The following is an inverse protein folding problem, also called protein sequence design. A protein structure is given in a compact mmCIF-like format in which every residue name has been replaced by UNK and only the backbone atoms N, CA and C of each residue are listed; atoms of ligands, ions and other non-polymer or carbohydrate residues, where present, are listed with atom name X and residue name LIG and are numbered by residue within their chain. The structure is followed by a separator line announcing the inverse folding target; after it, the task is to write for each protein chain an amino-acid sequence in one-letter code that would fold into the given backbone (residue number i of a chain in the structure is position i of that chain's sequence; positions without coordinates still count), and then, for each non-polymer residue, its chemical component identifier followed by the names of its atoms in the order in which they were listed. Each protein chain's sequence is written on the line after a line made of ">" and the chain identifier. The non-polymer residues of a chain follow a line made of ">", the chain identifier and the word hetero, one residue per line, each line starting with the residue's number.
data_IF_120698943299
#
_entry.id   IF_120698943299
#
_cell.length_a   1.000
_cell.length_b   1.000
_cell.length_c   1.000
_cell.angle_alpha   90.00
_cell.angle_beta   90.00
_cell.angle_gamma   90.00
#
_symmetry.space_group_name_H-M   'P 1'
#
loop_
_entity.id
_entity.type
_entity.pdbx_description
1 polymer ?
#
# COMPACT_ATOMS: atom_id res chain seq x y z
N UNK A 1 -7.53 12.31 5.63
CA UNK A 1 -8.00 12.97 4.74
C UNK A 1 -7.17 13.76 3.58
N UNK A 2 -5.55 13.96 4.03
CA UNK A 2 -4.76 14.89 3.16
C UNK A 2 -4.62 14.04 2.49
N UNK A 3 -4.05 12.95 2.61
CA UNK A 3 -3.12 11.46 1.44
C UNK A 3 -4.42 11.19 0.53
N UNK A 4 -5.81 10.97 1.01
CA UNK A 4 -6.44 10.42 -0.26
C UNK A 4 -6.54 11.99 -1.60
N UNK A 5 -6.50 13.39 -1.23
CA UNK A 5 -6.27 14.57 -1.96
C UNK A 5 -4.84 14.61 -3.19
N UNK A 6 -3.80 13.53 -2.37
CA UNK A 6 -2.90 13.08 -3.13
C UNK A 6 -2.46 12.56 -4.57
N UNK A 7 -3.57 11.57 -3.59
CA UNK A 7 -3.74 10.31 -4.84
C UNK A 7 -4.64 11.08 -6.17
N UNK A 8 -5.84 11.67 -5.34
CA UNK A 8 -6.66 12.24 -6.54
C UNK A 8 -6.37 13.04 -7.59
N UNK A 9 -5.24 13.96 -7.25
CA UNK A 9 -4.81 14.99 -7.63
C UNK A 9 -3.69 15.07 -8.44
N UNK A 10 -2.67 13.17 -8.95
CA UNK A 10 -1.71 13.18 -9.64
C UNK A 10 -2.31 11.27 -10.29
N UNK A 11 -3.94 11.01 -10.34
CA UNK A 11 -4.33 9.68 -10.30
C UNK A 11 -4.20 9.71 -11.61
N UNK A 12 -3.98 10.16 -13.13
CA UNK A 12 -3.62 10.48 -14.48
C UNK A 12 -2.15 9.74 -14.28
N UNK A 13 -1.17 10.78 -13.96
CA UNK A 13 -0.22 10.28 -13.94
C UNK A 13 0.86 9.13 -13.01
N UNK A 14 -0.42 8.64 -12.36
CA UNK A 14 0.22 7.43 -11.19
C UNK A 14 1.08 6.35 -11.55
N UNK A 15 0.71 6.00 -12.91
CA UNK A 15 1.18 5.12 -13.37
C UNK A 15 2.57 5.14 -13.91
N UNK A 16 3.37 6.32 -14.45
CA UNK A 16 4.41 6.71 -14.33
C UNK A 16 5.07 6.64 -13.04
N UNK A 17 4.65 6.73 -11.81
CA UNK A 17 5.31 7.20 -10.99
C UNK A 17 4.96 6.01 -9.63
N UNK A 18 4.46 4.97 -9.93
CA UNK A 18 4.26 4.24 -9.03
C UNK A 18 5.26 2.62 -9.71
N UNK A 19 6.49 3.29 -9.91
CA UNK A 19 7.08 1.80 -10.44
C UNK A 19 7.28 0.61 -9.19
N UNK A 20 7.96 1.28 -7.55
CA UNK A 20 8.10 0.35 -6.61
C UNK A 20 6.53 -0.45 -6.41
N UNK A 21 5.49 -0.02 -6.24
CA UNK A 21 4.39 0.26 -6.06
C UNK A 21 3.98 -1.26 -7.32
N UNK A 22 4.26 -0.88 -8.32
CA UNK A 22 4.04 -2.00 -9.20
C UNK A 22 4.64 -2.93 -9.11
N UNK A 23 5.86 -3.39 -8.56
CA UNK A 23 6.88 -4.22 -8.38
C UNK A 23 6.29 -5.12 -6.87
N UNK A 24 5.99 -4.18 -5.86
CA UNK A 24 5.23 -4.60 -4.97
C UNK A 24 4.15 -5.77 -5.07
N UNK A 25 2.78 -4.87 -6.28
CA UNK A 25 1.71 -6.01 -6.22
C UNK A 25 1.81 -6.71 -7.36
N UNK A 26 2.77 -7.09 -8.32
CA UNK A 26 3.22 -7.94 -9.11
C UNK A 26 3.77 -9.11 -8.01
N UNK A 27 4.86 -9.07 -7.25
CA UNK A 27 5.80 -9.76 -6.67
C UNK A 27 4.32 -10.65 -5.60
N UNK A 28 3.85 -9.58 -5.28
CA UNK A 28 2.46 -10.12 -3.94
C UNK A 28 1.89 -11.13 -4.75
N UNK A 29 1.30 -10.93 -6.14
CA UNK A 29 0.18 -12.08 -6.55
C UNK A 29 1.19 -13.08 -7.09
N UNK A 30 2.19 -13.30 -7.63
CA UNK A 30 3.19 -14.27 -7.90
C UNK A 30 3.40 -14.74 -6.57
N UNK A 31 3.68 -14.80 -5.75
CA UNK A 31 3.67 -15.24 -4.28
C UNK A 31 2.54 -16.52 -3.87
N UNK A 32 1.59 -15.90 -4.04
CA UNK A 32 0.12 -16.80 -3.30
C UNK A 32 0.64 -17.91 -3.86
N UNK A 33 0.39 -18.73 -2.63
CA UNK A 33 0.39 -20.41 -2.51
C UNK A 33 -1.02 -21.02 -2.98
N UNK A 34 -2.47 -20.03 -3.08
CA UNK A 34 -3.49 -20.42 -3.37
C UNK A 34 -4.21 -19.68 -4.51
N UNK A 35 -4.64 -19.72 -5.15
CA UNK A 35 -5.88 -19.26 -6.18
C UNK A 35 -7.32 -19.09 -5.78
N UNK A 36 -7.40 -17.49 -5.16
CA UNK A 36 -8.93 -17.28 -4.29
C UNK A 36 -9.96 -17.41 -5.21
N UNK A 37 -11.37 -17.49 -4.76
CA UNK A 37 -11.93 -17.46 -5.93
C UNK A 37 -13.28 -16.85 -5.11
N UNK A 38 -13.18 -15.61 -3.80
CA UNK A 38 -13.36 -15.17 -2.79
C UNK A 38 -12.32 -14.17 -2.51
N UNK A 39 -12.47 -13.10 -2.87
CA UNK A 39 -11.15 -12.17 -2.81
C UNK A 39 -11.89 -10.64 -2.08
N UNK A 40 -11.37 -9.93 -1.26
CA UNK A 40 -11.15 -8.48 -1.08
C UNK A 40 -9.56 -8.00 -0.86
N UNK A 41 -9.98 -7.03 -1.59
CA UNK A 41 -8.45 -6.46 -1.71
C UNK A 41 -8.87 -4.74 -1.44
N UNK A 42 -7.68 -4.31 -0.17
CA UNK A 42 -7.87 -3.16 0.35
C UNK A 42 -6.67 -2.26 -0.10
N UNK A 43 -7.25 -1.19 -0.73
CA UNK A 43 -6.49 0.14 -1.17
C UNK A 43 -6.46 -0.27 -2.69
N UNK A 44 -7.07 -0.81 -3.70
CA UNK A 44 -7.01 -1.37 -5.02
C UNK A 44 -6.81 -0.15 -5.65
N UNK A 45 -6.56 1.04 -5.68
CA UNK A 45 -6.06 2.09 -6.91
C UNK A 45 -6.35 1.85 -8.00
N UNK A 46 -6.17 1.85 -8.63
CA UNK A 46 -6.07 1.99 -10.22
C UNK A 46 -6.24 0.39 -10.92
N UNK A 47 -6.05 -1.09 -9.87
CA UNK A 47 -6.18 -2.29 -9.84
C UNK A 47 -4.84 -2.74 -10.38
N UNK A 48 -3.76 -2.22 -9.33
CA UNK A 48 -2.41 -2.87 -10.13
C UNK A 48 -2.03 -4.32 -9.58
N UNK A 49 -3.01 -4.81 -8.59
CA UNK A 49 -3.22 -5.93 -7.98
C UNK A 49 -3.86 -7.12 -9.23
N UNK A 50 -5.24 -6.05 -9.11
CA UNK A 50 -5.96 -7.17 -10.15
C UNK A 50 -5.68 -7.63 -11.55
N UNK A 51 -4.50 -6.21 -12.12
CA UNK A 51 -3.90 -7.24 -13.22
C UNK A 51 -3.17 -7.90 -13.74
N UNK A 52 -2.35 -8.25 -12.08
CA UNK A 52 -1.59 -9.29 -12.04
C UNK A 52 -2.70 -10.95 -11.64
N UNK A 53 -3.53 -10.73 -11.52
CA UNK A 53 -4.81 -11.53 -10.78
C UNK A 53 -5.00 -12.61 -12.54
N UNK A 54 -4.36 -13.87 -12.95
CA UNK A 54 -4.52 -14.44 -13.99
C UNK A 54 -5.38 -15.87 -13.70
N UNK A 55 -6.43 -15.97 -13.13
CA UNK A 55 -6.98 -17.06 -12.54
C UNK A 55 -8.69 -16.45 -12.68
N UNK A 56 -9.24 -17.63 -12.44
CA UNK A 56 -10.89 -16.89 -12.52
C UNK A 56 -11.19 -16.89 -10.86
N UNK A 57 -11.90 -15.83 -10.44
CA UNK A 57 -12.76 -15.69 -9.39
C UNK A 57 -14.25 -15.81 -9.56
N UNK A 58 -14.89 -16.04 -8.28
CA UNK A 58 -16.54 -16.19 -8.24
C UNK A 58 -16.81 -15.02 -7.87
N UNK A 59 -15.67 -13.92 -6.79
CA UNK A 59 -16.48 -12.60 -6.29
C UNK A 59 -14.73 -11.87 -5.81
N UNK A 60 -14.61 -10.97 -6.67
CA UNK A 60 -13.66 -9.81 -6.33
C UNK A 60 -14.22 -8.65 -5.50
N UNK A 61 -14.11 -7.99 -4.51
CA UNK A 61 -14.83 -6.63 -4.05
C UNK A 61 -13.28 -6.26 -3.69
N UNK A 62 -13.01 -4.97 -4.71
CA UNK A 62 -12.20 -3.65 -4.34
C UNK A 62 -12.04 -2.78 -3.92
N UNK A 63 -11.25 -2.25 -2.84
CA UNK A 63 -12.12 -0.84 -2.07
C UNK A 63 -10.40 -0.66 -1.86
N UNK A 64 -11.22 1.80 -2.56
CA UNK A 64 -10.08 2.49 -2.32
C UNK A 64 -10.82 3.60 -1.42
N UNK A 65 -10.01 4.39 -0.60
CA UNK A 65 -10.98 5.74 -0.78
C UNK A 65 -10.61 6.75 -1.24
N UNK A 66 -10.28 6.31 -2.58
CA UNK A 66 -10.32 7.75 -3.42
C UNK A 66 -11.11 7.36 -4.26
N UNK A 67 -12.73 8.17 -4.93
CA UNK A 67 -13.08 8.01 -6.10
C UNK A 67 -12.48 8.20 -7.37
N UNK A 68 -11.47 8.88 -7.35
CA UNK A 68 -10.53 8.69 -8.98
C UNK A 68 -9.73 7.41 -9.11
N UNK A 69 -9.47 7.23 -8.01
CA UNK A 69 -8.86 5.49 -8.15
C UNK A 69 -9.89 4.51 -8.65
N UNK A 70 -11.10 4.19 -7.75
CA UNK A 70 -11.91 3.35 -8.41
C UNK A 70 -12.31 3.81 -9.71
N UNK A 71 -12.61 5.12 -10.03
CA UNK A 71 -13.10 5.66 -11.32
C UNK A 71 -12.08 4.58 -13.21
N UNK A 72 -10.61 4.57 -12.34
CA UNK A 72 -9.74 4.17 -13.27
C UNK A 72 -9.29 2.72 -13.08
N UNK A 73 -9.67 1.62 -12.18
CA UNK A 73 -9.90 0.94 -12.07
C UNK A 73 -10.77 0.30 -13.24
N UNK A 74 -10.27 -0.97 -13.88
CA UNK A 74 -10.64 -1.99 -14.71
C UNK A 74 -12.31 -2.84 -13.79
N UNK A 75 -13.34 -2.66 -15.36
CA UNK A 75 -14.48 -3.26 -15.18
C UNK A 75 -14.87 -4.47 -15.67
N UNK A 76 -15.00 -5.34 -14.82
CA UNK A 76 -15.15 -7.08 -15.68
C UNK A 76 -16.64 -7.60 -14.76
N UNK A 77 -16.74 -9.04 -14.91
CA UNK A 77 -17.73 -9.55 -14.11
C UNK A 77 -17.32 -10.06 -13.15
N UNK A 78 -17.68 -10.09 -12.48
CA UNK A 78 -17.59 -10.63 -10.93
C UNK A 78 -16.65 -9.77 -9.87
N UNK A 79 -16.11 -8.41 -10.54
CA UNK A 79 -15.59 -8.02 -9.83
C UNK A 79 -16.86 -6.39 -9.21
N UNK A 80 -16.64 -6.12 -8.35
CA UNK A 80 -17.10 -5.00 -7.08
C UNK A 80 -16.29 -4.29 -6.82
N UNK A 81 -16.28 -2.88 -7.19
CA UNK A 81 -15.61 -1.27 -7.33
C UNK A 81 -16.51 -0.50 -5.70
N UNK A 82 -15.71 -0.44 -4.65
CA UNK A 82 -16.47 0.65 -3.77
C UNK A 82 -15.38 1.90 -2.99
N UNK A 83 -15.88 2.77 -2.95
CA UNK A 83 -15.17 4.20 -2.46
C UNK A 83 -15.81 3.59 -1.16
N UNK A 84 -14.64 3.38 -0.54
CA UNK A 84 -14.76 3.21 0.94
C UNK A 84 -13.59 3.46 2.06
N UNK A 85 -13.44 3.82 2.77
CA UNK A 85 -12.44 4.17 3.98
C UNK A 85 -11.87 2.59 4.43
N UNK A 86 -11.16 2.20 4.25
CA UNK A 86 -10.68 0.63 5.29
C UNK A 86 -10.47 0.80 7.01
N UNK A 87 -10.41 1.86 7.23
CA UNK A 87 -10.08 2.52 9.04
C UNK A 87 -11.68 2.80 9.30
N UNK A 88 -12.97 3.28 8.45
CA UNK A 88 -14.29 3.20 8.68
C UNK A 88 -15.00 2.18 9.06
N UNK A 89 -15.65 2.88 10.10
CA UNK A 89 -16.61 2.12 10.88
C UNK A 89 -17.93 1.17 9.82
N UNK A 90 -18.22 2.31 8.82
CA UNK A 90 -19.51 1.70 7.54
C UNK A 90 -18.20 0.63 6.70
N UNK A 91 -17.70 0.59 6.88
CA UNK A 91 -16.83 -0.50 5.67
C UNK A 91 -16.68 -1.43 6.62
N UNK A 92 -16.65 -1.67 7.56
CA UNK A 92 -16.65 -3.23 8.56
C UNK A 92 -17.88 -3.06 8.72
N UNK A 93 -19.06 -2.76 8.61
CA UNK A 93 -20.58 -2.99 8.70
C UNK A 93 -20.63 -3.49 6.99
N UNK A 94 -20.08 -3.26 6.64
CA UNK A 94 -20.69 -3.76 5.17
C UNK A 94 -19.66 -5.27 4.89
N UNK A 95 -18.77 -5.22 5.29
CA UNK A 95 -18.17 -6.56 5.00
C UNK A 95 -18.19 -7.54 6.45
N UNK A 96 -18.74 -7.12 7.36
CA UNK A 96 -18.49 -8.30 9.05
C UNK A 96 -19.60 -9.30 8.33
N UNK A 97 -20.62 -9.69 7.50
CA UNK A 97 -21.13 -10.71 7.55
C UNK A 97 -21.12 -11.38 5.88
N UNK A 98 -19.49 -11.43 5.53
CA UNK A 98 -18.81 -11.03 4.49
C UNK A 98 -18.07 -12.21 4.54
N UNK A 99 -17.89 -13.44 3.80
CA UNK A 99 -16.39 -14.19 4.27
C UNK A 99 -15.82 -14.54 3.05
N UNK A 100 -14.04 -14.12 2.72
CA UNK A 100 -13.33 -14.27 2.00
C UNK A 100 -12.42 -15.08 2.05
N UNK A 101 -12.11 -16.10 0.90
CA UNK A 101 -11.12 -17.09 1.07
C UNK A 101 -9.81 -16.36 1.45
N UNK A 102 -9.65 -14.96 0.91
CA UNK A 102 -8.15 -14.25 1.14
C UNK A 102 -8.72 -12.50 1.16
N UNK A 103 -7.59 -11.76 1.99
CA UNK A 103 -7.81 -10.72 1.71
C UNK A 103 -6.29 -10.57 1.21
N UNK A 104 -6.49 -9.29 0.32
CA UNK A 104 -5.14 -9.23 -0.32
C UNK A 104 -4.97 -7.46 0.02
N UNK A 105 -3.54 -6.41 0.06
CA UNK A 105 -3.53 -5.54 0.28
C UNK A 105 -2.12 -5.25 -0.08
N UNK A 106 -1.53 -3.99 -1.58
CA UNK A 106 -0.58 -3.64 -1.63
C UNK A 106 -0.33 -2.02 -1.58
N UNK A 107 0.57 -1.61 -0.53
CA UNK A 107 1.15 -0.57 -0.74
C UNK A 107 -0.19 0.85 0.11
N UNK A 108 -1.32 0.47 0.50
CA UNK A 108 -2.09 0.93 1.21
C UNK A 108 -2.12 0.87 2.81
N UNK A 109 -2.29 -0.34 3.27
CA UNK A 109 -2.41 -0.11 4.81
C UNK A 109 -1.50 0.62 5.76
N UNK A 110 -0.03 1.26 5.25
CA UNK A 110 0.90 1.57 6.05
C UNK A 110 0.14 3.15 6.46
N UNK A 111 -0.91 3.87 5.30
CA UNK A 111 -1.85 4.53 5.78
C UNK A 111 -2.86 4.19 7.49
N UNK A 112 -3.44 3.44 7.15
CA UNK A 112 -4.36 2.51 8.55
C UNK A 112 -3.84 4.32 9.74
N UNK A 113 -5.27 3.94 10.15
CA UNK A 113 -4.77 5.08 11.01
C UNK A 113 -4.59 4.15 12.87
N UNK A 114 -5.31 2.93 12.37
CA UNK A 114 -4.86 1.72 13.15
C UNK A 114 -4.84 0.77 13.06
N UNK A 115 -3.71 0.25 12.62
CA UNK A 115 -3.59 -1.26 11.26
C UNK A 115 -3.82 -2.32 12.26
N UNK A 116 -3.63 -2.53 13.23
CA UNK A 116 -4.38 -3.53 14.75
C UNK A 116 -5.78 -3.48 14.53
N UNK A 117 -6.33 -2.72 14.74
CA UNK A 117 -7.74 -2.58 14.59
C UNK A 117 -8.85 -3.50 13.27
N UNK A 118 -7.88 -2.75 12.10
CA UNK A 118 -7.67 -3.05 10.48
C UNK A 118 -8.16 -4.58 10.37
N UNK A 119 -6.42 -5.20 11.17
CA UNK A 119 -6.27 -6.76 10.80
C UNK A 119 -7.23 -7.24 11.83
N UNK A 120 -7.49 -6.83 12.94
CA UNK A 120 -8.16 -7.41 13.71
C UNK A 120 -10.16 -7.61 13.24
N UNK A 121 -10.50 -6.81 12.99
CA UNK A 121 -11.54 -7.05 12.14
C UNK A 121 -11.66 -7.96 10.48
N UNK A 122 -10.22 -7.54 10.07
CA UNK A 122 -10.01 -8.64 8.95
C UNK A 122 -10.20 -10.11 9.18
N UNK A 123 -9.32 -10.50 10.34
CA UNK A 123 -9.26 -11.71 11.33
C UNK A 123 -10.65 -12.52 11.35
N UNK A 124 -11.75 -11.61 11.01
CA UNK A 124 -13.37 -12.07 11.59
C UNK A 124 -14.01 -12.87 10.44
N UNK A 125 -14.02 -12.23 9.16
CA UNK A 125 -13.83 -12.50 7.95
C UNK A 125 -13.12 -13.42 6.93
N UNK A 126 -11.64 -13.69 6.87
CA UNK A 126 -11.00 -14.27 6.62
C UNK A 126 -10.02 -15.17 7.41
N UNK A 127 -9.40 -16.45 7.25
CA UNK A 127 -8.58 -16.99 7.83
C UNK A 127 -7.21 -16.77 6.96
N UNK A 128 -7.16 -15.97 5.53
CA UNK A 128 -5.36 -15.59 4.73
C UNK A 128 -5.54 -14.50 4.45
N UNK A 129 -4.12 -13.86 4.50
CA UNK A 129 -4.59 -12.44 4.45
C UNK A 129 -2.97 -12.00 3.75
N UNK A 130 -2.90 -11.43 2.47
CA UNK A 130 -1.62 -11.40 1.77
C UNK A 130 -1.52 -9.64 1.60
N UNK A 131 -0.50 -9.49 2.51
CA UNK A 131 -0.34 -7.97 2.30
C UNK A 131 1.11 -7.83 2.00
N UNK A 132 1.28 -6.19 1.11
CA UNK A 132 2.84 -5.26 1.19
C UNK A 132 2.71 -3.87 1.44
N UNK A 133 3.45 -3.05 2.70
CA UNK A 133 3.60 -2.14 3.43
C UNK A 133 5.01 -1.57 3.07
N UNK A 134 4.58 0.05 2.80
CA UNK A 134 6.08 0.47 2.69
C UNK A 134 6.28 0.52 4.61
N UNK A 135 7.24 0.74 5.12
CA UNK A 135 7.58 0.71 6.23
C UNK A 135 8.61 2.26 6.80
N UNK A 136 8.65 2.81 7.55
CA UNK A 136 9.46 4.22 7.98
C UNK A 136 10.39 4.61 7.72
N UNK A 137 11.32 3.44 7.72
CA UNK A 137 12.52 3.81 6.59
C UNK A 137 12.37 3.84 5.18
N UNK A 138 11.87 4.07 4.98
CA UNK A 138 11.30 4.45 3.09
C UNK A 138 11.75 5.84 3.40
N UNK A 139 12.71 6.36 2.53
CA UNK A 139 12.98 7.31 2.60
C UNK A 139 14.01 7.95 3.34
N UNK A 140 14.74 7.10 3.97
CA UNK A 140 15.54 7.23 5.15
C UNK A 140 16.42 8.45 5.42
N UNK A 141 17.55 8.39 4.03
CA UNK A 141 18.42 9.68 3.69
C UNK A 141 17.50 10.72 3.61
N UNK A 142 16.32 10.88 2.82
CA UNK A 142 15.65 12.16 3.33
C UNK A 142 15.18 12.59 4.95
N UNK A 143 14.97 11.61 5.42
CA UNK A 143 14.34 11.63 7.08
C UNK A 143 15.81 12.19 7.20
N UNK A 144 16.83 11.86 7.84
CA UNK A 144 18.20 12.03 8.31
C UNK A 144 18.54 13.70 8.02
N UNK A 145 18.57 13.90 6.61
CA UNK A 145 18.56 15.17 6.01
C UNK A 145 18.09 16.18 6.58
N UNK A 146 16.55 16.03 6.49
CA UNK A 146 15.37 17.07 7.16
C UNK A 146 15.09 17.07 8.47
N UNK A 147 16.05 16.16 9.23
CA UNK A 147 15.66 16.02 10.50
C UNK A 147 13.83 15.68 10.80
N UNK A 148 13.30 14.92 9.85
CA UNK A 148 11.68 14.79 9.93
C UNK A 148 11.49 13.38 10.35
N UNK A 149 10.38 12.66 10.84
CA UNK A 149 9.99 11.48 11.04
C UNK A 149 9.38 11.14 9.97
N UNK A 150 9.12 10.07 9.56
CA UNK A 150 8.31 9.03 8.68
C UNK A 150 6.62 8.95 9.02
N UNK A 151 6.12 9.39 8.37
CA UNK A 151 4.45 9.26 8.67
C UNK A 151 3.44 8.38 9.15
N UNK A 152 5.01 6.70 8.39
CA UNK A 152 4.30 5.64 8.57
C UNK A 152 4.52 4.62 9.40
N UNK A 153 4.04 3.32 9.42
CA UNK A 153 4.45 2.58 11.04
C UNK A 153 5.76 1.83 10.65
N UNK A 154 6.50 1.56 11.14
CA UNK A 154 7.45 0.63 11.28
C UNK A 154 7.51 -0.54 11.20
N UNK A 155 8.77 -1.22 10.81
CA UNK A 155 8.69 -2.64 10.91
C UNK A 155 8.28 -3.73 12.00
N UNK A 156 8.44 -3.39 13.59
CA UNK A 156 7.97 -4.18 14.49
C UNK A 156 6.44 -3.90 15.01
N UNK A 157 6.47 -2.50 14.40
CA UNK A 157 4.72 -2.22 14.82
C UNK A 157 3.72 -2.65 13.67
N UNK A 158 4.40 -3.26 12.34
CA UNK A 158 3.40 -3.82 11.56
C UNK A 158 3.19 -5.54 11.57
N UNK A 159 4.83 -5.99 12.19
CA UNK A 159 4.61 -7.56 12.44
C UNK A 159 3.86 -8.05 14.11
N UNK A 160 3.68 -6.79 14.34
CA UNK A 160 3.22 -7.45 16.07
C UNK A 160 1.58 -7.16 15.34
N UNK A 161 1.33 -5.74 14.58
CA UNK A 161 -0.26 -5.59 14.39
C UNK A 161 -0.96 -7.02 13.60
N UNK A 162 -0.26 -7.88 12.70
CA UNK A 162 -0.17 -8.78 11.98
C UNK A 162 -0.16 -9.58 13.14
N UNK A 163 0.59 -10.28 13.82
CA UNK A 163 0.87 -11.70 14.46
C UNK A 163 0.04 -11.50 15.47
N UNK A 164 -0.70 -10.41 16.13
CA UNK A 164 -1.64 -10.66 17.02
C UNK A 164 -2.84 -11.49 17.01
N UNK A 165 -3.36 -11.49 15.24
CA UNK A 165 -4.58 -11.82 14.68
C UNK A 165 -4.23 -13.27 13.16
N UNK A 166 -2.88 -13.28 13.29
CA UNK A 166 -2.56 -14.40 12.57
C UNK A 166 -1.26 -15.42 12.61
N UNK A 167 -0.70 -16.18 11.81
CA UNK A 167 0.32 -16.70 12.04
C UNK A 167 1.23 -16.32 10.35
N UNK A 168 2.24 -15.86 10.54
CA UNK A 168 3.03 -15.06 9.67
C UNK A 168 4.35 -15.32 9.42
N UNK A 169 4.48 -15.57 8.26
CA UNK A 169 5.94 -15.07 7.46
C UNK A 169 5.90 -13.65 7.30
N UNK A 170 7.69 -13.28 7.28
CA UNK A 170 7.34 -11.72 7.07
C UNK A 170 8.64 -12.10 6.30
N UNK A 171 9.14 -10.92 5.21
CA UNK A 171 9.57 -10.53 4.48
C UNK A 171 10.32 -8.92 3.93
N UNK A 172 11.46 -8.60 4.29
CA UNK A 172 11.40 -6.98 4.71
C UNK A 172 12.73 -6.99 3.49
N UNK A 173 12.52 -6.27 2.32
CA UNK A 173 13.12 -5.73 1.07
C UNK A 173 13.23 -4.43 0.97
N UNK A 174 14.43 -4.14 0.33
CA UNK A 174 15.28 -2.60 0.54
C UNK A 174 15.30 -2.37 -1.03
N UNK A 175 14.57 -1.72 -1.57
CA UNK A 175 14.49 -1.32 -2.98
C UNK A 175 15.11 0.17 -3.12
N UNK A 176 16.04 0.15 -4.25
CA UNK A 176 16.63 1.22 -4.55
C UNK A 176 16.39 1.60 -6.13
N UNK A 177 15.63 2.84 -6.03
CA UNK A 177 14.92 3.60 -7.53
C UNK A 177 16.65 4.26 -7.86
N UNK A 178 16.75 4.62 -9.38
CA UNK A 178 17.92 5.02 -9.42
C UNK A 178 17.45 6.07 -10.41
N UNK A 179 18.27 6.89 -10.43
CA UNK A 179 17.41 8.20 -11.10
C UNK A 179 18.45 9.23 -12.18
N UNK A 180 18.52 9.48 -13.66
CA UNK A 180 19.61 10.60 -14.37
C UNK A 180 20.05 11.43 -14.03
N UNK A 181 19.03 11.98 -12.80
CA UNK A 181 19.24 13.17 -12.20
C UNK A 181 18.56 14.03 -11.26
N UNK A 182 19.14 14.86 -10.49
CA UNK A 182 18.16 15.28 -8.59
C UNK A 182 16.92 15.96 -9.13
N UNK A 183 16.61 16.57 -10.61
CA UNK A 183 15.25 16.45 -10.96
C UNK A 183 14.19 15.71 -10.95
N UNK A 184 14.68 14.52 -11.85
CA UNK A 184 13.44 13.59 -11.67
C UNK A 184 13.26 12.96 -10.75
N UNK A 185 14.58 12.79 -9.47
CA UNK A 185 14.15 12.30 -8.10
C UNK A 185 13.32 12.86 -7.29
N UNK A 186 13.50 14.45 -7.13
CA UNK A 186 12.51 15.32 -6.81
C UNK A 186 11.30 15.52 -7.32
N UNK A 187 11.11 15.23 -8.39
CA UNK A 187 9.84 15.00 -9.17
C UNK A 187 8.79 13.77 -8.71
N UNK A 188 9.42 12.90 -8.83
CA UNK A 188 9.09 11.24 -8.80
C UNK A 188 9.02 11.41 -6.99
N UNK A 189 9.58 11.85 -5.82
CA UNK A 189 9.23 12.27 -4.64
C UNK A 189 7.49 13.11 -4.33
N UNK A 190 7.75 13.88 -5.36
CA UNK A 190 6.22 14.62 -5.20
C UNK A 190 4.77 13.91 -5.93
N UNK A 191 5.07 13.17 -6.96
CA UNK A 191 4.02 12.54 -7.67
C UNK A 191 4.16 11.41 -6.98
N UNK A 192 4.83 10.59 -6.59
CA UNK A 192 4.39 8.83 -6.17
C UNK A 192 3.34 8.65 -5.18
N UNK A 193 3.30 9.90 -4.08
CA UNK A 193 2.71 9.72 -3.34
C UNK A 193 2.64 9.45 -2.03
N UNK A 194 4.23 8.36 -1.82
CA UNK A 194 4.98 7.74 -0.83
C UNK A 194 5.34 8.47 0.22
N UNK A 195 5.94 9.84 0.13
CA UNK A 195 6.15 10.82 1.12
C UNK A 195 4.96 11.45 1.92
N UNK A 196 3.58 11.40 1.34
CA UNK A 196 2.52 11.66 2.37
C UNK A 196 2.57 12.95 1.85
N UNK A 197 1.05 13.58 2.52
CA UNK A 197 0.57 14.94 2.64
C UNK A 197 1.49 16.48 2.80
N UNK A 198 2.68 15.77 3.74
CA UNK A 198 3.16 17.32 4.49
C UNK A 198 4.22 17.82 3.41
N UNK A 199 3.78 18.94 3.28
CA UNK A 199 4.96 20.04 1.86
C UNK A 199 5.86 20.23 3.26
N UNK A 200 7.55 20.05 2.39
CA UNK A 200 8.68 20.58 3.33
C UNK A 200 8.92 21.80 3.83
N UNK A 201 8.99 22.49 5.03
CA UNK A 201 9.47 24.12 4.71
C UNK A 201 10.24 24.36 3.59
N UNK A 202 10.41 25.14 3.65
CA UNK A 202 11.41 26.34 2.57
C UNK A 202 12.40 25.67 2.88
N UNK A 203 13.24 26.32 3.78
CA UNK A 203 14.94 25.78 4.89
C UNK A 203 15.11 24.42 4.73
N UNK A 204 13.70 23.35 4.88
CA UNK A 204 14.19 21.89 4.93
C UNK A 204 14.26 21.60 3.50
N UNK A 205 13.13 21.93 2.52
CA UNK A 205 13.37 21.75 1.25
C UNK A 205 15.08 22.15 0.47
N UNK A 206 15.22 23.65 0.55
CA UNK A 206 16.51 23.96 0.62
C UNK A 206 17.69 22.86 1.09
N UNK A 207 17.69 22.88 2.46
CA UNK A 207 18.66 21.65 2.90
C UNK A 207 18.93 20.13 1.91
N UNK A 208 18.05 19.75 1.98
CA UNK A 208 17.62 18.56 1.15
C UNK A 208 18.10 18.66 -0.07
N UNK A 209 18.09 19.57 -1.12
CA UNK A 209 18.46 19.53 -2.49
C UNK A 209 20.00 19.96 -2.35
N UNK A 210 20.27 20.79 -1.36
CA UNK A 210 21.53 20.98 -0.96
C UNK A 210 22.72 19.54 -0.88
N UNK A 211 21.92 19.31 0.20
CA UNK A 211 23.14 18.26 0.80
C UNK A 211 22.44 16.34 0.34
N UNK A 212 21.37 16.11 -0.73
CA UNK A 212 21.20 15.04 -1.04
C UNK A 212 22.43 14.63 -2.21
N UNK A 213 22.78 13.95 -1.73
CA UNK A 213 24.17 13.70 -2.73
C UNK A 213 23.92 12.32 -3.70
N UNK A 214 23.12 11.62 -3.73
CA UNK A 214 23.12 10.17 -4.08
C UNK A 214 21.76 10.05 -5.16
N UNK A 215 22.08 9.24 -6.06
CA UNK A 215 21.20 9.58 -7.32
C UNK A 215 20.05 8.85 -7.12
N UNK A 216 19.83 7.78 -6.44
CA UNK A 216 18.91 6.90 -5.89
C UNK A 216 17.78 7.48 -4.63
N UNK A 217 16.57 6.40 -4.79
CA UNK A 217 15.75 7.01 -3.60
C UNK A 217 15.38 5.56 -2.88
N UNK A 218 15.88 5.06 -1.89
CA UNK A 218 15.28 3.78 -0.89
C UNK A 218 13.45 3.70 -0.37
N UNK A 219 13.32 2.11 -0.68
CA UNK A 219 12.01 2.01 -0.26
C UNK A 219 12.24 0.83 0.50
N UNK A 220 11.64 0.59 1.40
CA UNK A 220 11.88 -0.58 2.17
C UNK A 220 10.36 -0.96 2.28
N UNK A 221 10.00 -2.13 2.00
CA UNK A 221 8.91 -2.13 2.32
C UNK A 221 8.95 -3.84 2.79
N UNK A 222 7.66 -4.28 4.08
CA UNK A 222 7.80 -5.73 4.63
C UNK A 222 6.49 -6.67 3.88
N UNK A 223 7.02 -7.60 3.16
CA UNK A 223 5.94 -8.86 2.56
C UNK A 223 5.45 -9.44 3.95
N UNK A 224 3.82 -9.25 4.22
CA UNK A 224 3.32 -10.06 5.07
C UNK A 224 2.34 -11.42 4.31
N UNK A 225 2.80 -12.54 4.89
CA UNK A 225 2.11 -14.12 4.10
C UNK A 225 1.39 -14.12 5.52
N UNK A 226 0.27 -14.70 5.49
CA UNK A 226 -0.38 -15.42 6.77
C UNK A 226 -0.09 -16.96 5.97
N UNK A 227 0.39 -17.73 7.59
CA UNK A 227 0.12 -19.45 7.40
C UNK A 227 -1.29 -19.81 7.68
N UNK A 228 -2.11 -20.48 7.15
CA UNK A 228 -3.08 -21.09 7.60
C UNK A 228 -2.99 -21.86 8.74
N UNK A 229 -3.60 -21.83 9.94
CA UNK A 229 -3.67 -22.63 10.64
C UNK A 229 -4.64 -23.65 10.24
N UNK A 230 -3.98 -25.18 10.05
CA UNK A 230 -4.24 -26.39 9.76
C UNK A 230 -5.66 -26.86 10.65
#
# INVERSE_FOLDING_TARGET
>A
MQQRNQFSKYANEYKSYNIIQQICAKSLVRELKSKPKRILELGCGSGQIFANVNWEFDKYLAIDGSQEMCNLHPKVKNLEIKCFNFDSVEFFNEIKDKNFDMVISSSALQWSRDLKKVVENLSKITKEMNAVLFTSNTFKTIQNITATKSPILDEISIKEAFSTYFECEFETILYKLEFSNKKELFDYIKKSGVSGSSELPYEKAKKLYKEYNINYLEFEVIFVKTISKL
#
